data_IF_924657408703
#
_entry.id   IF_924657408703
#
_cell.length_a   1.000
_cell.length_b   1.000
_cell.length_c   1.000
_cell.angle_alpha   90.00
_cell.angle_beta   90.00
_cell.angle_gamma   90.00
#
_symmetry.space_group_name_H-M   'P 1'
#
loop_
_entity.id
_entity.type
_entity.pdbx_description
1 polymer ?
#
# COMPACT_ATOMS: atom_id res chain seq x y z
N UNK A 1 17.60 13.03 -2.72
CA UNK A 1 17.08 11.71 -3.84
C UNK A 1 15.73 11.24 -3.30
N UNK A 2 15.36 11.24 -2.08
CA UNK A 2 14.42 10.97 -1.77
C UNK A 2 13.21 12.26 -1.78
N UNK A 3 13.48 12.95 -0.76
CA UNK A 3 12.49 14.22 -1.38
C UNK A 3 12.42 14.71 -2.88
N UNK A 4 13.62 14.13 -3.33
CA UNK A 4 13.20 14.24 -4.77
C UNK A 4 12.34 13.76 -5.10
N UNK A 5 11.64 12.32 -5.12
CA UNK A 5 10.52 11.62 -5.51
C UNK A 5 9.41 11.52 -4.77
N UNK A 6 9.40 12.70 -4.32
CA UNK A 6 7.89 12.82 -3.02
C UNK A 6 8.10 11.56 -1.97
N UNK A 7 9.06 10.92 -2.03
CA UNK A 7 9.03 9.62 -1.23
C UNK A 7 9.22 9.81 0.57
N UNK A 8 9.66 11.30 0.52
CA UNK A 8 10.23 11.66 2.04
C UNK A 8 9.01 11.86 2.97
N UNK A 9 7.31 11.80 2.55
CA UNK A 9 6.28 11.19 3.33
C UNK A 9 5.58 10.40 3.78
N UNK A 10 6.75 9.41 2.70
CA UNK A 10 6.31 7.84 3.02
C UNK A 10 7.38 6.64 3.23
N UNK A 11 8.91 7.29 3.29
CA UNK A 11 9.60 6.66 3.75
C UNK A 11 10.38 7.82 4.95
N UNK A 12 10.51 7.22 6.40
CA UNK A 12 11.37 7.64 7.39
C UNK A 12 12.32 6.89 7.64
N UNK A 13 13.39 7.90 7.53
CA UNK A 13 14.86 7.84 8.19
C UNK A 13 15.38 7.94 9.17
N UNK A 14 15.20 7.31 9.85
CA UNK A 14 16.17 6.78 11.19
C UNK A 14 17.72 6.38 11.47
N UNK A 15 18.37 6.99 12.14
CA UNK A 15 20.07 6.57 12.32
C UNK A 15 20.02 5.76 13.88
N UNK A 16 20.23 4.71 13.84
CA UNK A 16 20.09 4.09 15.07
C UNK A 16 21.11 2.75 15.26
N UNK A 17 22.02 2.91 16.36
CA UNK A 17 23.09 2.09 16.41
C UNK A 17 23.99 1.90 15.55
N UNK A 18 24.70 3.10 14.84
CA UNK A 18 25.86 2.81 13.45
C UNK A 18 25.12 2.24 12.36
N UNK A 19 23.15 2.24 12.43
CA UNK A 19 22.74 1.80 11.00
C UNK A 19 21.80 2.79 10.40
N UNK A 20 21.56 2.97 9.27
CA UNK A 20 20.42 3.91 8.85
C UNK A 20 19.41 2.98 8.27
N UNK A 21 18.23 2.94 9.15
CA UNK A 21 17.05 2.35 8.97
C UNK A 21 16.14 2.72 8.13
N UNK A 22 15.53 2.48 7.18
CA UNK A 22 14.46 2.98 6.10
C UNK A 22 13.30 2.11 6.90
N UNK A 23 12.21 2.90 6.79
CA UNK A 23 10.87 2.98 7.31
C UNK A 23 9.78 3.04 6.33
N UNK A 24 9.00 2.13 5.99
CA UNK A 24 7.65 3.19 5.28
C UNK A 24 6.82 1.99 4.39
N UNK A 25 5.65 2.47 3.86
CA UNK A 25 5.05 1.31 3.07
C UNK A 25 4.97 1.59 1.50
N UNK A 26 5.45 1.36 0.85
CA UNK A 26 5.61 1.87 -0.84
C UNK A 26 4.86 0.58 -1.46
N UNK A 27 4.50 0.81 -2.79
CA UNK A 27 4.09 0.41 -3.86
C UNK A 27 5.13 -0.26 -4.04
N UNK A 28 5.34 -1.62 -5.01
CA UNK A 28 6.58 -2.80 -5.48
C UNK A 28 7.38 -1.62 -6.59
N UNK A 29 6.75 -1.27 -7.37
CA UNK A 29 7.09 -0.26 -7.99
C UNK A 29 8.25 1.14 -7.30
N UNK A 30 7.55 1.74 -6.23
CA UNK A 30 8.22 2.36 -5.61
C UNK A 30 9.65 2.37 -4.84
N UNK A 31 9.25 0.93 -4.29
CA UNK A 31 10.11 -0.40 -3.62
C UNK A 31 11.77 -0.42 -4.80
N UNK A 32 11.08 -0.76 -5.98
CA UNK A 32 12.23 -1.41 -6.56
C UNK A 32 12.58 0.29 -7.31
N UNK A 33 12.32 1.40 -6.89
CA UNK A 33 12.78 2.39 -7.29
C UNK A 33 14.26 3.03 -5.98
N UNK A 34 13.53 2.66 -4.77
CA UNK A 34 14.61 2.78 -3.62
C UNK A 34 15.46 1.85 -3.65
N UNK A 35 15.11 0.69 -4.09
CA UNK A 35 16.30 -0.23 -4.05
C UNK A 35 18.01 -0.16 -4.79
N UNK A 36 17.27 0.70 -6.12
CA UNK A 36 18.07 0.90 -6.71
C UNK A 36 18.72 2.34 -6.64
N UNK A 37 18.35 3.31 -5.85
CA UNK A 37 18.68 4.28 -5.05
C UNK A 37 20.07 4.25 -4.17
N UNK A 38 19.42 2.52 -3.28
CA UNK A 38 20.59 2.54 -2.20
C UNK A 38 21.83 1.79 -3.32
N UNK A 39 21.71 0.78 -3.86
CA UNK A 39 22.63 0.56 -4.63
C UNK A 39 23.59 1.43 -5.07
N UNK A 40 22.81 2.56 -5.81
CA UNK A 40 23.75 3.46 -6.14
C UNK A 40 24.40 4.50 -5.11
N UNK A 41 23.56 4.26 -3.90
CA UNK A 41 24.45 5.27 -3.03
C UNK A 41 25.56 4.78 -2.29
N UNK A 42 25.23 3.16 -2.19
CA UNK A 42 26.45 2.47 -1.65
C UNK A 42 27.84 2.64 -2.82
N UNK A 43 27.62 2.49 -3.86
CA UNK A 43 28.15 2.65 -5.09
C UNK A 43 29.25 3.80 -4.81
N UNK A 44 28.63 5.07 -5.11
CA UNK A 44 29.15 6.19 -4.90
C UNK A 44 29.91 6.93 -4.03
N UNK A 45 29.52 6.24 -2.65
CA UNK A 45 29.98 6.68 -1.34
C UNK A 45 30.07 5.45 -0.86
N UNK A 46 31.41 5.50 -0.18
CA UNK A 46 31.94 4.43 0.19
C UNK A 46 31.91 4.46 2.22
N UNK A 47 30.71 4.28 2.52
CA UNK A 47 30.01 3.86 3.68
C UNK A 47 29.93 3.04 4.69
N UNK A 48 30.70 3.03 5.48
CA UNK A 48 30.81 1.88 6.53
C UNK A 48 29.56 1.82 7.23
N UNK A 49 28.91 2.23 7.34
CA UNK A 49 27.30 2.34 8.01
C UNK A 49 26.37 1.52 7.13
N UNK A 50 25.72 -0.03 7.75
CA UNK A 50 24.52 -0.78 7.21
C UNK A 50 23.61 0.13 7.01
N UNK A 51 22.94 0.10 5.63
CA UNK A 51 21.34 0.52 5.46
C UNK A 51 20.94 -0.87 5.84
N UNK A 52 19.45 -0.30 6.37
CA UNK A 52 18.57 -1.45 6.93
C UNK A 52 17.59 -1.22 6.28
N UNK A 53 16.58 -2.06 5.03
CA UNK A 53 15.60 -1.81 4.10
C UNK A 53 14.42 -2.19 4.99
N UNK A 54 13.70 -2.18 5.85
CA UNK A 54 12.11 -2.38 6.14
C UNK A 54 11.37 -1.93 5.59
N UNK A 55 11.02 -1.16 4.32
CA UNK A 55 9.82 -0.88 3.73
C UNK A 55 9.29 -2.19 3.40
N UNK A 56 8.18 -2.22 3.11
CA UNK A 56 6.73 -3.21 3.63
C UNK A 56 5.75 -2.68 2.11
N UNK A 57 5.61 -3.66 1.12
CA UNK A 57 5.17 -3.55 0.08
C UNK A 57 3.09 -3.43 0.29
N UNK A 58 3.21 -2.11 -0.10
CA UNK A 58 2.10 -1.66 -0.27
C UNK A 58 1.33 -2.68 -1.58
N UNK A 59 0.37 -3.64 -1.38
CA UNK A 59 -0.35 -4.11 -2.35
C UNK A 59 -1.58 -3.63 -2.82
N UNK A 60 -1.60 -3.42 -4.07
CA UNK A 60 -3.16 -2.58 -4.64
C UNK A 60 -4.10 -3.83 -5.21
N UNK A 61 -3.85 -4.89 -4.97
CA UNK A 61 -4.60 -6.13 -4.91
C UNK A 61 -5.56 -6.09 -3.83
N UNK A 62 -6.46 -6.10 -3.55
CA UNK A 62 -7.41 -6.36 -2.28
C UNK A 62 -6.65 -7.79 -2.34
N UNK A 63 -7.25 -8.01 -0.59
CA UNK A 63 -7.20 -9.56 0.03
C UNK A 63 -8.21 -10.64 -0.33
N UNK A 64 -8.99 -10.10 -1.30
CA UNK A 64 -10.04 -11.43 -0.97
C UNK A 64 -10.75 -10.80 -2.79
N UNK A 65 -11.08 -11.78 -3.63
CA UNK A 65 -11.37 -11.62 -4.54
C UNK A 65 -12.93 -11.20 -4.69
N UNK A 66 -13.42 -10.08 -5.52
CA UNK A 66 -14.72 -10.07 -5.91
C UNK A 66 -15.49 -10.54 -7.24
N UNK A 67 -16.35 -11.07 -6.88
CA UNK A 67 -17.53 -12.06 -7.92
C UNK A 67 -18.20 -11.15 -8.10
N UNK A 68 -18.87 -10.12 -7.47
CA UNK A 68 -20.10 -9.41 -8.22
C UNK A 68 -20.27 -8.09 -7.53
N UNK A 69 -20.52 -6.87 -7.83
CA UNK A 69 -20.76 -5.28 -7.49
C UNK A 69 -22.11 -5.72 -7.55
N UNK A 70 -23.16 -4.50 -6.99
CA UNK A 70 -24.44 -4.18 -7.58
C UNK A 70 -24.49 -2.60 -6.49
N UNK A 71 -24.91 -2.02 -7.56
CA UNK A 71 -25.30 -0.65 -6.98
C UNK A 71 -26.26 0.19 -6.57
N UNK A 72 -26.95 1.32 -6.83
CA UNK A 72 -28.21 1.52 -5.78
C UNK A 72 -28.80 1.72 -3.98
N UNK A 73 -29.61 1.66 -3.82
CA UNK A 73 -29.78 2.38 -2.45
C UNK A 73 -29.67 0.80 -1.29
N UNK A 74 -29.29 -0.41 -2.15
CA UNK A 74 -29.13 -1.82 -1.45
C UNK A 74 -27.71 -2.18 -1.80
N UNK A 75 -27.03 -1.09 -2.27
CA UNK A 75 -25.84 -1.92 -2.99
C UNK A 75 -24.61 -2.77 -2.27
N UNK A 76 -24.66 -3.58 -2.99
CA UNK A 76 -23.74 -4.89 -2.36
C UNK A 76 -22.63 -5.32 -3.12
N UNK A 77 -21.23 -5.81 -2.10
CA UNK A 77 -20.02 -6.54 -3.03
C UNK A 77 -20.71 -8.01 -2.45
N UNK A 78 -20.39 -8.76 -3.31
CA UNK A 78 -20.25 -10.40 -3.37
C UNK A 78 -18.78 -10.36 -3.30
N UNK A 79 -18.03 -11.26 -2.45
CA UNK A 79 -16.25 -12.00 -2.49
C UNK A 79 -16.70 -13.61 -3.11
N UNK A 80 -15.69 -13.83 -4.00
CA UNK A 80 -15.59 -15.31 -4.44
C UNK A 80 -16.17 -16.32 -3.58
N UNK A 81 -15.86 -16.13 -1.97
CA UNK A 81 -16.58 -17.35 -1.48
C UNK A 81 -17.81 -16.94 -0.96
N UNK A 82 -18.52 -16.28 -1.22
CA UNK A 82 -20.06 -16.31 -1.34
C UNK A 82 -20.02 -15.15 0.13
N UNK A 83 -19.63 -14.07 0.80
CA UNK A 83 -19.93 -13.33 1.53
C UNK A 83 -20.16 -12.23 0.71
N UNK A 84 -21.26 -11.69 1.89
CA UNK A 84 -22.10 -10.23 0.98
C UNK A 84 -21.61 -8.96 1.88
N UNK A 85 -21.02 -8.38 1.62
CA UNK A 85 -20.84 -6.74 2.35
C UNK A 85 -21.64 -6.08 1.61
N UNK A 86 -22.03 -4.89 2.43
CA UNK A 86 -22.91 -3.70 2.51
C UNK A 86 -21.97 -2.14 3.17
N UNK A 87 -22.33 -1.10 2.81
CA UNK A 87 -21.54 -0.05 3.09
C UNK A 87 -21.86 -0.03 4.55
N UNK A 88 -20.33 -0.01 5.26
CA UNK A 88 -20.14 -0.11 6.94
C UNK A 88 -19.72 -1.45 7.01
N UNK A 89 -19.82 -2.45 6.08
CA UNK A 89 -19.19 -3.85 6.86
C UNK A 89 -17.43 -3.86 6.32
N UNK A 90 -16.97 -5.32 7.45
CA UNK A 90 -15.88 -5.06 7.56
C UNK A 90 -15.15 -6.31 6.99
N UNK A 91 -13.96 -6.64 6.27
CA UNK A 91 -13.98 -8.04 5.61
C UNK A 91 -12.29 -7.45 5.57
N UNK A 92 -11.64 -9.04 6.37
CA UNK A 92 -9.98 -8.41 6.45
C UNK A 92 -9.05 -6.82 6.82
N UNK A 93 -9.96 -6.91 7.44
CA UNK A 93 -9.71 -5.27 8.24
C UNK A 93 -10.03 -4.35 7.07
N UNK A 94 -10.42 -4.15 5.97
CA UNK A 94 -10.92 -3.61 4.92
C UNK A 94 -12.75 -3.05 5.26
N UNK A 95 -13.04 -1.92 5.47
CA UNK A 95 -14.51 -1.68 5.23
C UNK A 95 -15.23 -1.08 3.97
N UNK A 96 -16.06 -1.54 4.15
CA UNK A 96 -16.49 -0.97 2.50
C UNK A 96 -17.20 0.36 3.10
N UNK A 97 -17.11 1.63 2.39
CA UNK A 97 -17.34 2.76 2.93
C UNK A 97 -17.96 3.49 1.67
N UNK A 98 -18.15 3.12 0.51
CA UNK A 98 -18.78 3.22 -0.45
C UNK A 98 -19.40 2.27 -1.70
N UNK A 99 -20.22 2.33 -2.62
CA UNK A 99 -20.36 1.65 -3.60
C UNK A 99 -21.61 2.91 -4.64
N UNK A 100 -20.89 3.13 -5.51
CA UNK A 100 -21.38 3.72 -6.90
C UNK A 100 -21.43 3.22 -8.13
N UNK A 101 -22.29 4.03 -8.91
CA UNK A 101 -22.15 3.32 -10.75
C UNK A 101 -20.97 2.77 -11.13
N UNK A 102 -20.22 3.42 -10.81
CA UNK A 102 -18.64 3.13 -11.27
C UNK A 102 -17.64 2.34 -10.62
N UNK A 103 -17.43 2.80 -9.11
CA UNK A 103 -16.55 1.82 -7.99
C UNK A 103 -17.04 1.99 -7.10
N UNK A 104 -16.08 1.10 -6.19
CA UNK A 104 -16.46 0.91 -5.03
C UNK A 104 -14.61 1.06 -4.07
N UNK A 105 -15.20 1.40 -3.15
CA UNK A 105 -14.17 1.68 -2.15
C UNK A 105 -14.01 1.02 -0.77
N UNK A 106 -12.77 1.16 -0.47
CA UNK A 106 -12.59 -0.38 1.05
C UNK A 106 -11.93 0.84 1.42
N UNK A 107 -11.73 1.49 2.67
CA UNK A 107 -10.77 1.51 3.97
C UNK A 107 -10.51 1.04 4.86
N UNK A 108 -8.81 0.70 5.36
CA UNK A 108 -8.18 0.23 5.83
C UNK A 108 -6.76 0.76 6.13
N UNK A 109 -5.93 0.03 6.26
CA UNK A 109 -4.19 0.28 6.55
C UNK A 109 -3.94 0.83 5.32
N UNK A 110 -4.70 0.26 4.52
CA UNK A 110 -4.25 1.16 2.55
C UNK A 110 -6.16 1.35 2.48
N UNK A 111 -6.31 2.06 1.45
CA UNK A 111 -7.54 2.41 0.62
C UNK A 111 -7.14 1.86 -0.39
N UNK A 112 -8.45 1.09 -0.73
CA UNK A 112 -8.71 0.78 -2.08
C UNK A 112 -9.42 0.96 -2.98
N UNK A 113 -9.56 1.48 -4.28
CA UNK A 113 -10.82 1.71 -5.25
C UNK A 113 -10.66 0.75 -6.15
N UNK A 114 -11.70 0.49 -6.50
CA UNK A 114 -11.97 -1.03 -7.55
C UNK A 114 -13.02 -0.04 -8.55
N UNK A 115 -12.81 0.23 -9.46
CA UNK A 115 -13.40 0.47 -10.89
C UNK A 115 -13.95 -0.63 -11.58
N UNK A 116 -15.04 -0.25 -12.33
CA UNK A 116 -15.58 -1.32 -12.98
C UNK A 116 -16.24 -0.83 -14.34
#
# INVERSE_FOLDING_TARGET
MLADRELDDRVRVEVQDQRIVLEGALLRQEQELVERMLTRFQQRFSTSLPVDNQISALSRTLPFEIAQITSGPMGSVITQDGQRLFVGDELDGLRLVAIDDHKVVFKGHQDYEVAW
#
